data_IF_661082377633
#
_entry.id   IF_661082377633
#
_cell.length_a   1.000
_cell.length_b   1.000
_cell.length_c   1.000
_cell.angle_alpha   90.00
_cell.angle_beta   90.00
_cell.angle_gamma   90.00
#
_symmetry.space_group_name_H-M   'P 1'
#
loop_
_entity.id
_entity.type
_entity.pdbx_description
1 polymer ?
#
# COMPACT_ATOMS: atom_id res chain seq x y z
N UNK A 1 41.38 -10.34 6.42
CA UNK A 1 41.32 -10.67 4.79
C UNK A 1 41.95 -9.28 4.38
N UNK A 2 42.81 -9.18 3.41
CA UNK A 2 43.61 -8.37 2.66
C UNK A 2 42.18 -7.26 1.79
N UNK A 3 41.93 -5.94 2.18
CA UNK A 3 40.99 -5.26 1.87
C UNK A 3 41.53 -5.64 0.31
N UNK A 4 39.91 -5.89 -0.29
CA UNK A 4 39.58 -5.98 -1.73
C UNK A 4 39.08 -4.62 -1.94
N UNK A 5 39.45 -3.70 -3.64
CA UNK A 5 38.37 -2.48 -3.67
C UNK A 5 38.01 -2.56 -5.07
N UNK A 6 36.88 -1.89 -5.31
CA UNK A 6 36.04 -1.95 -6.56
C UNK A 6 35.94 -0.94 -7.11
N UNK A 7 35.49 -0.51 -8.06
CA UNK A 7 34.94 0.55 -8.89
C UNK A 7 33.58 0.87 -8.82
N UNK A 8 32.79 -0.07 -8.41
CA UNK A 8 31.49 0.12 -8.22
C UNK A 8 30.38 -1.07 -7.24
N UNK A 9 29.99 -1.27 -6.16
CA UNK A 9 29.62 -2.03 -5.22
C UNK A 9 27.83 -1.72 -5.32
N UNK A 10 27.25 -2.74 -5.65
CA UNK A 10 25.52 -2.47 -5.54
C UNK A 10 25.49 -3.93 -4.26
N UNK A 11 24.55 -3.06 -3.59
CA UNK A 11 23.92 -4.13 -2.29
C UNK A 11 22.58 -4.03 -2.42
N UNK A 12 22.43 -5.16 -3.06
CA UNK A 12 21.25 -5.86 -3.32
C UNK A 12 20.31 -6.93 -1.81
N UNK A 13 20.16 -6.41 -0.89
CA UNK A 13 19.77 -7.96 0.48
C UNK A 13 18.84 -7.72 0.51
N UNK A 14 17.40 -7.52 -0.81
CA UNK A 14 16.15 -7.38 -0.55
C UNK A 14 15.42 -7.63 1.30
N UNK A 15 15.00 -8.27 1.65
CA UNK A 15 14.50 -8.32 2.93
C UNK A 15 14.89 -9.19 4.07
N UNK A 16 15.10 -8.51 5.13
CA UNK A 16 15.72 -9.36 6.63
C UNK A 16 14.22 -9.53 7.29
N UNK A 17 13.97 -10.46 7.01
CA UNK A 17 12.34 -11.04 8.08
C UNK A 17 12.94 -11.42 9.43
N UNK A 18 11.75 -10.97 10.38
CA UNK A 18 12.31 -10.99 11.92
C UNK A 18 12.42 -12.57 11.92
N UNK A 19 13.26 -13.05 13.27
CA UNK A 19 13.69 -13.98 14.21
C UNK A 19 12.42 -14.62 13.95
N UNK A 20 12.32 -16.01 14.32
CA UNK A 20 11.38 -16.54 14.05
C UNK A 20 10.77 -17.67 15.39
N UNK A 21 12.16 -16.65 16.96
CA UNK A 21 12.02 -16.97 18.05
C UNK A 21 10.53 -15.54 18.66
N UNK A 22 10.32 -15.00 17.43
CA UNK A 22 9.01 -13.69 17.89
C UNK A 22 7.75 -14.34 17.37
N UNK A 23 7.93 -15.65 16.49
CA UNK A 23 6.42 -16.56 16.08
C UNK A 23 5.88 -17.20 17.34
N UNK A 24 4.56 -16.79 17.46
CA UNK A 24 3.81 -18.15 18.65
C UNK A 24 3.06 -18.38 17.75
N UNK A 25 2.17 -19.14 18.24
CA UNK A 25 0.65 -20.07 17.69
C UNK A 25 -0.28 -19.16 17.40
N UNK A 26 0.02 -17.59 18.09
CA UNK A 26 -1.39 -17.08 17.95
C UNK A 26 -0.63 -16.01 17.49
N UNK A 27 0.27 -15.61 17.17
CA UNK A 27 1.45 -14.39 16.81
C UNK A 27 2.23 -14.37 15.65
N UNK A 28 2.23 -13.85 14.59
CA UNK A 28 2.94 -13.72 13.43
C UNK A 28 3.73 -12.24 13.04
N UNK A 29 4.88 -12.12 13.19
CA UNK A 29 5.19 -10.54 13.10
C UNK A 29 5.53 -10.47 11.97
N UNK A 30 5.77 -11.45 10.66
CA UNK A 30 5.11 -11.27 9.65
C UNK A 30 4.49 -11.98 8.99
N UNK A 31 3.66 -12.09 7.76
CA UNK A 31 2.87 -12.81 7.16
C UNK A 31 4.23 -14.36 6.46
N UNK A 32 5.48 -13.71 6.42
CA UNK A 32 6.54 -14.33 5.56
C UNK A 32 7.23 -15.06 6.98
N UNK A 33 6.97 -14.87 8.25
CA UNK A 33 7.62 -15.62 9.25
C UNK A 33 7.15 -17.27 9.34
N UNK A 34 6.91 -18.09 8.39
CA UNK A 34 5.75 -19.29 8.95
C UNK A 34 4.61 -19.68 8.76
N UNK A 35 3.82 -18.57 8.34
CA UNK A 35 2.51 -18.29 8.10
C UNK A 35 1.92 -19.78 6.96
N UNK A 36 2.80 -19.77 6.25
CA UNK A 36 2.13 -20.42 4.91
C UNK A 36 2.91 -21.95 5.55
N UNK A 37 3.34 -22.53 5.89
CA UNK A 37 3.52 -23.63 6.48
C UNK A 37 2.54 -23.91 7.99
N UNK A 38 1.80 -22.89 8.78
CA UNK A 38 1.52 -23.37 9.75
C UNK A 38 -0.37 -23.29 9.62
N UNK A 39 -0.84 -24.22 10.36
CA UNK A 39 -2.06 -24.21 9.93
C UNK A 39 -3.09 -23.46 11.32
N UNK A 40 -3.63 -22.85 10.12
CA UNK A 40 -4.77 -21.43 11.28
C UNK A 40 -5.87 -22.47 11.43
N UNK A 41 -6.44 -22.84 12.37
CA UNK A 41 -8.06 -23.14 12.89
C UNK A 41 -9.01 -22.20 12.65
N UNK A 42 -10.32 -22.83 11.92
CA UNK A 42 -11.07 -21.41 11.85
C UNK A 42 -11.51 -20.71 12.95
N UNK A 43 -10.78 -19.61 12.92
CA UNK A 43 -11.10 -19.08 14.31
C UNK A 43 -11.17 -17.46 13.64
N UNK A 44 -11.32 -16.41 15.00
CA UNK A 44 -11.32 -14.97 14.26
C UNK A 44 -9.60 -14.40 14.33
N UNK A 45 -9.33 -13.88 13.11
CA UNK A 45 -8.03 -14.09 12.51
C UNK A 45 -7.99 -12.16 12.30
N UNK A 46 -6.78 -11.69 13.25
CA UNK A 46 -5.91 -10.21 12.77
C UNK A 46 -5.22 -10.00 12.06
N UNK A 47 -5.33 -9.34 11.07
CA UNK A 47 -4.51 -8.83 10.03
C UNK A 47 -4.19 -7.55 10.11
N UNK A 48 -3.12 -7.07 10.67
CA UNK A 48 -2.42 -5.38 10.42
C UNK A 48 -1.87 -5.27 9.32
N UNK A 49 -3.03 -4.87 8.21
CA UNK A 49 -2.22 -4.31 7.02
C UNK A 49 -3.72 -4.09 6.11
N UNK A 50 -3.87 -3.88 5.08
CA UNK A 50 -4.60 -3.51 4.28
C UNK A 50 -4.32 -3.51 2.43
N UNK A 51 -2.79 -3.73 2.72
CA UNK A 51 -1.96 -3.34 1.72
C UNK A 51 -1.66 -5.10 0.83
N UNK A 52 -0.74 -5.38 -0.41
CA UNK A 52 -1.01 -6.45 -0.79
C UNK A 52 -0.70 -7.32 -0.08
N UNK A 53 0.46 -7.29 1.06
CA UNK A 53 0.86 -8.56 1.80
C UNK A 53 -0.55 -8.61 2.84
N UNK A 54 -1.38 -7.94 2.88
CA UNK A 54 -2.24 -7.83 4.16
C UNK A 54 -3.34 -9.15 3.49
N UNK A 55 -3.23 -8.84 2.09
CA UNK A 55 -4.59 -9.44 1.45
C UNK A 55 -3.86 -10.73 1.01
N UNK A 56 -2.44 -11.34 0.85
CA UNK A 56 -2.13 -12.25 0.68
C UNK A 56 -1.68 -13.09 1.99
N UNK A 57 -1.86 -12.47 3.10
CA UNK A 57 -1.98 -13.19 4.39
C UNK A 57 -3.67 -13.54 4.67
N UNK A 58 -4.75 -12.53 4.68
CA UNK A 58 -6.08 -13.39 4.53
C UNK A 58 -5.94 -14.39 3.16
N UNK A 59 -5.48 -14.49 1.77
CA UNK A 59 -5.32 -15.65 1.27
C UNK A 59 -4.82 -16.81 2.27
N UNK A 60 -3.55 -16.54 2.39
CA UNK A 60 -2.49 -17.90 3.01
C UNK A 60 -3.80 -18.26 3.78
N UNK A 61 -4.93 -17.80 4.39
CA UNK A 61 -5.21 -18.17 5.53
C UNK A 61 -6.96 -18.96 5.09
N UNK A 62 -7.50 -17.93 4.04
CA UNK A 62 -8.51 -18.71 3.47
C UNK A 62 -8.72 -20.03 2.62
N UNK A 63 -7.44 -20.05 2.21
CA UNK A 63 -7.63 -21.36 1.30
C UNK A 63 -7.11 -22.40 2.27
N UNK A 64 -6.97 -22.55 3.32
CA UNK A 64 -7.02 -23.58 4.44
C UNK A 64 -8.37 -24.18 4.73
N UNK A 65 -9.14 -23.56 4.43
CA UNK A 65 -11.03 -23.07 4.89
C UNK A 65 -12.28 -23.10 4.12
N UNK A 66 -11.31 -23.31 2.88
CA UNK A 66 -12.33 -23.64 1.38
C UNK A 66 -11.71 -23.46 0.07
N UNK A 67 -12.43 -23.23 -0.65
CA UNK A 67 -11.49 -23.20 -2.61
C UNK A 67 -12.58 -21.60 -3.14
N UNK A 68 -11.42 -21.38 -3.89
CA UNK A 68 -11.60 -20.05 -4.97
C UNK A 68 -12.45 -20.84 -5.85
N UNK A 69 -13.50 -20.46 -6.61
CA UNK A 69 -13.55 -20.84 -7.85
C UNK A 69 -14.00 -19.87 -8.71
N UNK A 70 -13.27 -20.00 -9.76
CA UNK A 70 -13.42 -19.20 -11.08
C UNK A 70 -14.77 -19.21 -12.25
N UNK A 71 -15.44 -18.25 -12.71
CA UNK A 71 -16.65 -19.04 -13.75
C UNK A 71 -15.86 -18.00 -15.34
N UNK A 72 -16.61 -18.66 -16.16
CA UNK A 72 -16.28 -17.84 -17.57
C UNK A 72 -16.17 -16.94 -17.63
N UNK A 73 -16.62 -15.64 -16.69
CA UNK A 73 -16.65 -14.21 -16.70
C UNK A 73 -16.12 -13.30 -15.85
N UNK A 74 -14.93 -14.74 -15.29
CA UNK A 74 -13.77 -14.07 -14.05
C UNK A 74 -14.74 -13.54 -12.72
N UNK A 75 -15.97 -14.49 -12.92
CA UNK A 75 -16.29 -13.96 -11.77
C UNK A 75 -15.99 -15.22 -10.50
N UNK A 76 -15.34 -14.74 -9.53
CA UNK A 76 -14.64 -15.37 -7.88
C UNK A 76 -16.02 -15.75 -7.40
N UNK A 77 -15.88 -16.97 -6.75
CA UNK A 77 -16.79 -17.21 -5.96
C UNK A 77 -16.16 -17.95 -4.62
N UNK A 78 -15.61 -17.80 -3.00
CA UNK A 78 -15.70 -18.98 -2.48
C UNK A 78 -16.20 -19.59 -1.47
N UNK A 79 -16.20 -20.89 -2.08
CA UNK A 79 -17.13 -21.99 -1.29
C UNK A 79 -15.87 -22.68 0.32
N UNK A 80 -16.99 -22.00 0.83
CA UNK A 80 -16.80 -22.35 2.55
C UNK A 80 -16.25 -23.59 2.88
N UNK A 81 -15.76 -24.28 3.27
CA UNK A 81 -15.95 -25.96 4.33
C UNK A 81 -16.58 -26.07 5.10
N UNK A 82 -17.56 -26.67 5.34
CA UNK A 82 -18.55 -27.07 6.45
C UNK A 82 -18.12 -26.75 7.46
N UNK A 83 -16.90 -27.29 7.87
CA UNK A 83 -16.00 -26.98 9.51
C UNK A 83 -15.34 -25.81 9.51
N UNK A 84 -15.08 -24.90 9.05
CA UNK A 84 -15.09 -23.53 8.56
C UNK A 84 -16.20 -22.50 9.27
N UNK A 85 -16.98 -22.38 9.47
CA UNK A 85 -18.29 -21.85 10.09
C UNK A 85 -17.51 -20.38 10.88
N UNK A 86 -16.73 -20.88 11.96
CA UNK A 86 -16.30 -19.84 12.70
C UNK A 86 -14.94 -18.87 12.18
N UNK A 87 -14.86 -19.09 10.62
CA UNK A 87 -13.58 -18.27 10.04
C UNK A 87 -13.95 -16.81 10.02
N UNK A 88 -13.22 -16.03 10.49
CA UNK A 88 -13.76 -14.23 10.46
C UNK A 88 -12.12 -13.86 10.55
N UNK A 89 -12.24 -12.72 9.32
CA UNK A 89 -10.66 -12.71 8.74
C UNK A 89 -11.42 -10.68 9.14
N UNK A 90 -10.27 -10.16 9.86
CA UNK A 90 -10.24 -8.34 10.12
C UNK A 90 -8.92 -8.35 9.54
N UNK A 91 -9.28 -7.43 8.43
CA UNK A 91 -7.98 -6.34 7.68
C UNK A 91 -8.04 -4.99 8.54
N UNK A 92 -6.85 -4.42 9.15
CA UNK A 92 -6.80 -3.37 9.82
C UNK A 92 -5.53 -2.32 9.31
N UNK A 93 -6.26 -0.95 9.48
CA UNK A 93 -5.07 -0.38 9.06
C UNK A 93 -5.94 1.20 9.49
N UNK A 94 -5.34 2.48 9.31
CA UNK A 94 -5.02 3.20 10.27
C UNK A 94 -6.73 3.97 9.43
N UNK A 95 -6.69 3.91 8.14
CA UNK A 95 -7.39 4.37 7.06
C UNK A 95 -8.83 3.41 6.65
N UNK A 96 -8.57 1.82 6.99
CA UNK A 96 -9.37 1.55 6.29
C UNK A 96 -9.12 1.17 4.85
N UNK A 97 -8.28 2.08 4.31
CA UNK A 97 -8.40 2.28 2.47
C UNK A 97 -7.94 0.80 1.80
N UNK A 98 -8.62 0.69 0.77
CA UNK A 98 -7.85 -0.97 0.33
C UNK A 98 -7.28 -0.13 -1.10
N UNK A 99 -6.20 -0.71 -1.57
CA UNK A 99 -5.49 -0.60 -2.48
C UNK A 99 -6.15 -0.51 -3.80
N UNK A 100 -6.10 0.52 -4.72
CA UNK A 100 -7.00 0.24 -6.11
C UNK A 100 -6.34 -0.89 -7.03
N UNK A 101 -6.82 -1.14 -7.81
CA UNK A 101 -6.75 -2.45 -9.09
C UNK A 101 -5.40 -1.47 -9.88
N UNK A 102 -4.36 -2.59 -10.51
CA UNK A 102 -3.28 -2.49 -11.56
C UNK A 102 -3.97 -1.64 -12.67
N UNK A 103 -4.02 -0.53 -12.77
CA UNK A 103 -4.58 -0.16 -14.39
C UNK A 103 -3.68 0.03 -15.67
N UNK A 104 -4.32 0.27 -16.58
CA UNK A 104 -3.78 0.44 -18.10
C UNK A 104 -2.85 1.81 -17.87
N UNK A 105 -1.82 1.60 -18.52
CA UNK A 105 -0.79 2.53 -19.08
C UNK A 105 -0.10 2.10 -20.13
N UNK A 106 0.24 2.82 -21.18
CA UNK A 106 1.36 3.17 -21.97
C UNK A 106 2.80 2.32 -21.65
N UNK A 107 3.18 1.20 -22.68
CA UNK A 107 4.75 0.92 -22.23
C UNK A 107 5.47 1.00 -23.48
N UNK A 108 6.36 1.24 -23.60
CA UNK A 108 7.01 2.51 -22.87
C UNK A 108 6.30 3.66 -22.51
N UNK A 109 6.96 4.00 -21.12
CA UNK A 109 6.27 5.33 -20.38
C UNK A 109 6.22 6.14 -21.41
N UNK A 110 5.72 7.13 -21.05
CA UNK A 110 5.80 8.74 -22.16
C UNK A 110 6.24 9.40 -20.97
N UNK A 111 6.82 10.79 -21.48
CA UNK A 111 7.52 11.70 -20.82
C UNK A 111 6.48 12.70 -20.17
N UNK A 112 7.20 13.20 -18.82
CA UNK A 112 6.08 14.56 -18.23
C UNK A 112 6.59 15.74 -19.36
N UNK A 113 6.15 16.96 -19.00
CA UNK A 113 5.30 17.71 -20.22
C UNK A 113 6.20 18.90 -19.82
N UNK A 114 6.03 19.08 -18.13
CA UNK A 114 6.05 20.31 -17.23
C UNK A 114 7.20 19.82 -16.65
N UNK A 115 7.21 18.40 -15.59
CA UNK A 115 7.93 18.16 -14.72
C UNK A 115 9.01 17.30 -15.03
N UNK A 116 9.40 17.86 -15.84
CA UNK A 116 10.86 17.39 -16.86
C UNK A 116 12.56 17.40 -16.09
N UNK A 117 12.94 16.43 -16.30
CA UNK A 117 14.62 16.58 -15.70
C UNK A 117 15.20 17.94 -15.48
N UNK A 118 15.01 19.03 -16.68
CA UNK A 118 15.61 20.24 -16.37
C UNK A 118 14.91 21.21 -16.12
N UNK A 119 13.79 21.06 -15.84
CA UNK A 119 12.63 22.00 -15.13
C UNK A 119 13.02 21.39 -13.24
N UNK A 120 13.46 19.98 -12.93
CA UNK A 120 13.59 19.81 -11.57
C UNK A 120 15.36 20.20 -11.25
N UNK A 121 15.84 20.22 -12.08
CA UNK A 121 17.40 20.63 -11.83
C UNK A 121 17.82 22.29 -11.46
N UNK A 122 16.96 22.68 -12.37
CA UNK A 122 16.73 24.14 -12.17
C UNK A 122 16.29 24.82 -10.55
N UNK A 123 14.87 24.05 -10.58
CA UNK A 123 14.58 24.39 -9.32
C UNK A 123 15.30 23.93 -8.07
N UNK A 124 16.32 22.61 -8.35
CA UNK A 124 17.56 22.49 -7.40
C UNK A 124 18.76 23.40 -7.28
N UNK A 125 18.92 23.62 -8.23
CA UNK A 125 20.08 25.05 -8.50
C UNK A 125 19.35 25.83 -7.84
N UNK A 126 18.17 26.33 -7.13
CA UNK A 126 18.03 27.44 -6.67
C UNK A 126 18.48 27.17 -4.81
N UNK A 127 18.56 25.99 -4.69
CA UNK A 127 18.67 25.83 -2.92
C UNK A 127 17.59 25.05 -2.75
N UNK A 128 18.04 24.66 -1.31
CA UNK A 128 17.33 23.51 -0.44
C UNK A 128 15.79 24.36 -0.02
N UNK A 129 16.07 25.46 0.10
CA UNK A 129 14.81 26.43 0.92
C UNK A 129 13.57 26.07 0.01
N UNK A 130 12.45 25.84 0.58
CA UNK A 130 11.03 25.77 -0.41
C UNK A 130 11.57 24.92 -1.15
N UNK A 131 12.13 24.20 -2.05
CA UNK A 131 11.96 23.67 -3.11
C UNK A 131 11.32 22.31 -3.22
N UNK A 132 11.24 21.80 -1.89
CA UNK A 132 9.53 21.12 -2.34
C UNK A 132 8.58 21.53 -3.03
N UNK A 133 8.06 23.11 -2.26
CA UNK A 133 7.15 23.83 -2.55
C UNK A 133 7.32 24.36 -3.80
N UNK A 134 8.14 24.45 -4.45
CA UNK A 134 8.66 24.98 -5.67
C UNK A 134 8.05 23.83 -6.90
N UNK A 135 8.84 22.56 -6.34
CA UNK A 135 7.99 21.31 -7.41
C UNK A 135 7.13 20.76 -7.13
N UNK A 136 6.32 21.08 -6.23
CA UNK A 136 4.97 20.75 -5.47
C UNK A 136 3.97 21.83 -6.91
N UNK A 137 4.61 22.94 -7.47
CA UNK A 137 3.74 23.89 -7.98
C UNK A 137 4.07 23.13 -9.62
N UNK A 138 5.07 22.60 -9.84
CA UNK A 138 5.44 22.03 -11.01
C UNK A 138 4.81 20.75 -11.16
N UNK A 139 4.25 20.07 -10.03
CA UNK A 139 3.40 18.97 -9.89
C UNK A 139 1.91 19.22 -10.46
N UNK A 140 1.49 20.03 -10.00
CA UNK A 140 0.07 20.83 -10.14
C UNK A 140 -0.18 21.26 -11.65
N UNK A 141 0.74 21.85 -12.04
CA UNK A 141 0.88 22.78 -13.47
C UNK A 141 1.29 20.71 -14.57
N UNK A 142 1.59 20.18 -13.99
CA UNK A 142 1.41 18.15 -15.13
C UNK A 142 -0.12 18.08 -14.72
N UNK A 143 -0.41 17.99 -13.40
CA UNK A 143 -1.55 17.37 -13.60
C UNK A 143 -2.97 17.90 -14.40
N UNK A 144 -2.68 19.44 -13.85
CA UNK A 144 -4.19 19.82 -14.59
C UNK A 144 -3.75 20.12 -16.34
N UNK A 145 -1.99 20.08 -16.56
CA UNK A 145 -2.46 20.38 -18.17
C UNK A 145 -2.68 18.40 -18.24
N UNK A 146 -2.68 17.34 -17.76
CA UNK A 146 -2.96 16.28 -18.41
C UNK A 146 -4.66 15.87 -17.79
N UNK A 147 -4.83 16.47 -17.05
CA UNK A 147 -6.77 16.34 -16.49
C UNK A 147 -7.13 17.33 -15.78
N UNK A 148 -7.39 18.52 -16.37
CA UNK A 148 -8.07 19.47 -15.96
C UNK A 148 -9.38 19.24 -15.41
N UNK A 149 -9.95 18.11 -15.68
CA UNK A 149 -11.20 18.05 -15.21
C UNK A 149 -11.14 17.54 -13.96
N UNK A 150 -9.97 16.06 -13.48
CA UNK A 150 -9.70 15.64 -12.44
C UNK A 150 -9.39 16.92 -11.64
N UNK A 151 -8.18 17.93 -11.87
CA UNK A 151 -7.67 19.41 -11.26
C UNK A 151 -8.51 19.98 -10.31
N UNK A 152 -9.57 20.28 -11.57
CA UNK A 152 -11.06 21.08 -10.97
C UNK A 152 -11.96 20.45 -9.70
N UNK A 153 -12.50 19.14 -9.96
CA UNK A 153 -12.77 18.15 -9.10
C UNK A 153 -12.24 18.45 -7.76
N UNK A 154 -10.72 17.90 -7.64
CA UNK A 154 -10.30 18.22 -6.80
C UNK A 154 -9.67 19.71 -5.49
N UNK A 155 -10.24 20.52 -6.03
CA UNK A 155 -9.52 22.09 -6.37
C UNK A 155 -8.00 22.10 -6.20
N UNK A 156 -7.79 21.58 -7.24
CA UNK A 156 -5.92 20.96 -6.96
C UNK A 156 -5.03 22.25 -6.67
N UNK A 157 -5.65 23.37 -7.74
CA UNK A 157 -4.87 24.50 -7.47
C UNK A 157 -4.60 25.04 -6.14
N UNK A 158 -5.84 24.81 -5.26
CA UNK A 158 -5.80 25.57 -3.63
C UNK A 158 -5.29 24.34 -3.05
N UNK A 159 -4.22 23.49 -3.24
CA UNK A 159 -3.92 22.47 -2.25
C UNK A 159 -2.03 23.09 -1.97
N UNK A 160 -1.75 22.62 -1.26
CA UNK A 160 -0.48 22.21 -1.40
C UNK A 160 -0.01 21.04 -0.92
N UNK A 161 1.72 20.82 -0.69
CA UNK A 161 2.43 19.79 -0.12
C UNK A 161 1.50 19.09 0.52
N UNK A 162 1.59 19.61 1.92
CA UNK A 162 1.01 19.20 3.04
C UNK A 162 -0.54 19.13 3.39
N UNK A 163 -1.29 19.63 2.17
CA UNK A 163 -2.96 18.92 1.52
C UNK A 163 -3.42 18.41 0.86
N UNK A 164 -2.72 18.09 -0.13
CA UNK A 164 -3.04 16.94 -1.12
C UNK A 164 -2.99 15.33 -0.58
N UNK A 165 -2.09 14.80 -0.33
CA UNK A 165 -2.97 13.57 0.80
C UNK A 165 -3.98 13.68 0.74
N UNK A 166 -4.07 14.93 1.70
CA UNK A 166 -5.66 14.51 2.41
C UNK A 166 -6.90 14.42 0.80
N UNK A 167 -6.31 15.33 0.84
CA UNK A 167 -7.71 15.72 -0.94
C UNK A 167 -7.61 14.21 -1.54
N UNK A 168 -6.91 13.49 -2.05
CA UNK A 168 -6.22 12.32 -2.69
C UNK A 168 -6.87 11.45 -1.95
N UNK A 169 -7.15 11.30 -0.55
CA UNK A 169 -8.04 10.01 0.01
C UNK A 169 -9.34 10.55 0.56
N UNK A 170 -9.53 11.97 0.57
CA UNK A 170 -11.18 11.83 0.98
C UNK A 170 -12.40 11.43 0.79
N UNK A 171 -12.27 11.10 -0.84
CA UNK A 171 -13.46 10.59 -1.64
C UNK A 171 -13.50 9.09 -1.08
N UNK A 172 -12.18 8.18 -1.06
CA UNK A 172 -11.93 6.98 0.08
C UNK A 172 -12.25 6.44 0.92
N UNK A 173 -12.12 7.96 1.82
CA UNK A 173 -12.41 7.60 2.88
C UNK A 173 -13.82 7.51 3.59
N UNK A 174 -14.92 8.33 2.58
CA UNK A 174 -16.04 8.47 2.86
C UNK A 174 -17.06 7.30 2.10
N UNK A 175 -16.63 6.24 1.88
CA UNK A 175 -17.22 5.05 0.81
C UNK A 175 -16.67 3.79 1.89
N UNK A 176 -17.71 3.19 1.60
CA UNK A 176 -17.48 1.68 1.91
C UNK A 176 -15.75 0.93 1.24
N UNK A 177 -14.95 0.59 1.59
CA UNK A 177 -13.96 0.19 1.02
C UNK A 177 -14.15 -1.25 -0.05
N UNK A 178 -15.25 -1.96 0.47
CA UNK A 178 -15.30 -3.21 -0.88
C UNK A 178 -16.30 -2.43 -1.87
N UNK A 179 -17.05 -1.56 -1.44
CA UNK A 179 -17.78 -1.00 -2.45
C UNK A 179 -17.08 -0.23 -3.10
N UNK A 180 -15.85 0.76 -2.88
CA UNK A 180 -14.96 0.96 -3.93
C UNK A 180 -14.51 -0.01 -4.76
N UNK A 181 -13.70 -0.70 -4.20
CA UNK A 181 -12.41 -2.05 -4.96
C UNK A 181 -13.41 -2.23 -5.83
N UNK A 182 -15.01 -2.73 -5.77
CA UNK A 182 -15.72 -3.15 -6.71
C UNK A 182 -15.91 -2.18 -7.99
N UNK A 183 -16.57 -1.16 -7.59
CA UNK A 183 -16.52 0.32 -8.43
C UNK A 183 -14.83 0.26 -9.52
N UNK A 184 -14.14 0.38 -8.80
CA UNK A 184 -12.33 0.59 -9.37
C UNK A 184 -12.40 -0.68 -10.42
N UNK A 185 -12.70 -1.97 -9.70
CA UNK A 185 -12.07 -3.42 -10.66
C UNK A 185 -12.72 -2.74 -11.86
N UNK A 186 -14.63 -2.68 -11.74
CA UNK A 186 -15.22 -2.68 -12.70
C UNK A 186 -14.54 -1.15 -13.67
N UNK A 187 -14.00 -0.25 -13.21
CA UNK A 187 -13.16 1.02 -14.26
C UNK A 187 -12.07 0.03 -15.04
N UNK A 188 -11.18 -0.64 -14.36
CA UNK A 188 -9.82 -0.60 -14.63
C UNK A 188 -9.97 -1.67 -15.88
N UNK A 189 -10.79 -2.89 -15.40
CA UNK A 189 -11.12 -3.68 -16.35
C UNK A 189 -11.57 -3.40 -17.72
N UNK A 190 -12.54 -2.26 -17.69
CA UNK A 190 -13.14 -1.57 -18.62
C UNK A 190 -11.94 -1.26 -19.36
N UNK A 191 -11.23 -0.21 -18.88
CA UNK A 191 -9.91 0.72 -19.37
C UNK A 191 -8.80 -0.79 -19.94
N UNK A 192 -8.72 -1.37 -19.17
CA UNK A 192 -7.75 -2.48 -20.19
C UNK A 192 -8.48 -2.80 -21.07
N UNK A 193 -9.18 -3.20 -21.13
CA UNK A 193 -9.73 -3.83 -22.46
C UNK A 193 -9.99 -2.92 -23.37
N UNK A 194 -10.43 -1.54 -23.28
CA UNK A 194 -10.20 -0.33 -24.04
C UNK A 194 -8.91 -0.26 -24.48
N UNK A 195 -8.02 -0.32 -23.79
CA UNK A 195 -6.94 0.41 -23.63
C UNK A 195 -6.73 2.09 -23.16
N UNK A 196 -7.99 2.52 -22.22
CA UNK A 196 -7.58 3.59 -21.91
C UNK A 196 -6.70 3.73 -20.91
N UNK A 197 -5.98 4.91 -21.22
CA UNK A 197 -5.34 5.32 -19.63
C UNK A 197 -6.05 6.50 -19.03
N UNK A 198 -6.32 6.77 -17.74
CA UNK A 198 -6.72 7.70 -16.93
C UNK A 198 -5.53 8.60 -16.99
N UNK A 199 -5.85 9.98 -17.06
CA UNK A 199 -4.59 10.74 -17.27
C UNK A 199 -3.91 11.35 -16.26
N UNK A 200 -4.68 11.28 -15.17
CA UNK A 200 -4.07 11.97 -14.09
C UNK A 200 -3.45 10.97 -12.98
N UNK A 201 -4.18 9.03 -12.99
CA UNK A 201 -3.57 8.49 -12.38
C UNK A 201 -2.15 8.25 -13.10
N UNK A 202 -2.33 7.86 -14.28
CA UNK A 202 -1.24 7.97 -14.82
C UNK A 202 0.41 8.87 -14.38
N UNK A 203 -0.40 10.38 -14.79
CA UNK A 203 0.64 11.25 -14.10
C UNK A 203 1.52 11.13 -12.87
N UNK A 204 0.67 10.73 -12.06
CA UNK A 204 1.20 10.38 -10.95
C UNK A 204 1.84 9.75 -10.54
N UNK A 205 1.89 8.57 -11.05
CA UNK A 205 2.78 7.43 -11.60
C UNK A 205 3.61 7.63 -12.69
N UNK A 206 3.83 8.65 -12.94
CA UNK A 206 5.36 8.92 -13.76
C UNK A 206 5.98 9.80 -13.21
N UNK A 207 5.39 10.95 -12.32
CA UNK A 207 5.91 12.17 -11.19
C UNK A 207 6.73 10.89 -9.81
N UNK A 208 6.27 9.59 -9.48
CA UNK A 208 7.06 9.35 -8.59
C UNK A 208 8.21 9.21 -8.87
N UNK A 209 8.58 8.49 -10.18
CA UNK A 209 10.08 8.54 -10.34
C UNK A 209 10.81 9.85 -10.82
N UNK A 210 10.39 10.64 -11.38
CA UNK A 210 10.81 12.12 -11.63
C UNK A 210 10.98 13.14 -10.11
N UNK A 211 10.24 12.73 -9.41
CA UNK A 211 10.23 13.68 -7.86
C UNK A 211 11.49 12.83 -6.77
N UNK A 212 11.48 11.73 -7.11
CA UNK A 212 12.94 11.24 -6.30
C UNK A 212 13.86 11.84 -6.53
N UNK A 213 14.30 12.74 -7.68
CA UNK A 213 16.02 13.49 -7.81
C UNK A 213 15.56 14.39 -7.05
N UNK A 214 14.66 14.95 -6.57
CA UNK A 214 14.71 15.96 -5.34
C UNK A 214 15.25 15.79 -4.02
N UNK A 215 14.58 14.71 -3.74
CA UNK A 215 14.84 14.02 -2.21
C UNK A 215 16.45 13.93 -1.54
N UNK A 216 17.36 13.97 -2.38
CA UNK A 216 18.69 14.39 -1.63
C UNK A 216 18.77 15.36 -0.96
N UNK A 217 17.78 16.28 -2.11
CA UNK A 217 18.37 17.72 -1.83
C UNK A 217 17.67 18.65 -1.10
N UNK A 218 15.98 17.82 -0.25
CA UNK A 218 15.60 18.33 0.81
C UNK A 218 16.24 18.41 1.99
N UNK A 219 15.95 19.72 2.59
CA UNK A 219 16.66 19.91 4.22
C UNK A 219 15.18 18.99 5.10
N UNK A 220 16.28 18.76 6.41
CA UNK A 220 15.58 17.73 7.18
C UNK A 220 13.77 17.96 7.42
N UNK A 221 13.45 19.43 7.46
CA UNK A 221 12.04 19.70 7.82
C UNK A 221 10.88 19.09 6.29
N UNK A 222 11.26 19.87 5.02
CA UNK A 222 10.68 19.22 3.87
C UNK A 222 10.94 18.03 3.46
N UNK A 223 11.71 16.79 3.89
CA UNK A 223 11.60 15.66 4.01
C UNK A 223 11.24 15.02 4.79
N UNK A 224 10.41 15.52 5.88
CA UNK A 224 9.49 15.23 6.79
C UNK A 224 8.12 15.48 6.29
N UNK A 225 7.81 16.78 5.63
CA UNK A 225 6.98 16.78 5.26
C UNK A 225 6.40 16.31 3.73
N UNK A 226 7.44 15.98 3.13
CA UNK A 226 7.44 14.65 1.60
C UNK A 226 6.70 13.39 1.86
N UNK A 227 8.15 13.27 3.24
CA UNK A 227 7.44 11.59 3.67
C UNK A 227 5.75 11.30 4.15
N UNK A 228 5.20 12.88 4.88
CA UNK A 228 4.07 12.74 5.58
C UNK A 228 2.59 12.73 4.33
N UNK A 229 3.07 13.82 3.54
CA UNK A 229 2.22 13.68 2.28
C UNK A 229 2.38 13.14 1.11
N UNK A 230 3.10 14.00 0.37
CA UNK A 230 3.02 13.53 -1.10
C UNK A 230 3.64 11.82 -1.44
N UNK A 231 4.87 11.41 -0.77
CA UNK A 231 5.09 10.14 -0.78
C UNK A 231 4.47 9.18 -0.68
N UNK A 232 2.83 9.31 0.58
CA UNK A 232 2.35 8.57 0.48
C UNK A 232 1.23 8.06 -0.92
N UNK A 233 1.10 9.38 -1.69
CA UNK A 233 0.14 9.47 -2.60
C UNK A 233 0.71 8.84 -3.48
N UNK A 234 1.96 9.10 -3.87
CA UNK A 234 3.03 7.99 -4.95
C UNK A 234 3.00 6.90 -4.29
N UNK A 235 3.20 5.95 -2.79
CA UNK A 235 2.96 4.97 -2.57
C UNK A 235 1.83 4.45 -3.21
N UNK A 236 0.78 5.07 -2.48
CA UNK A 236 -0.70 4.68 -3.12
C UNK A 236 -0.95 4.12 -4.04
N UNK A 237 -0.58 5.03 -5.48
CA UNK A 237 -0.09 4.63 -6.59
C UNK A 237 0.29 3.92 -7.27
N UNK A 238 1.47 3.43 -7.18
CA UNK A 238 2.14 2.20 -7.37
C UNK A 238 2.23 1.29 -7.08
N UNK A 239 1.43 1.18 -5.45
CA UNK A 239 1.13 -0.48 -4.54
C UNK A 239 -0.30 -0.64 -5.22
N UNK A 240 -0.73 -0.26 -6.50
CA UNK A 240 -1.61 -0.99 -7.37
C UNK A 240 -1.40 -2.21 -7.00
N UNK A 241 -2.86 -3.33 -6.98
CA UNK A 241 -2.93 -4.87 -6.49
C UNK A 241 -3.60 -5.33 -8.00
N UNK A 242 -2.93 -6.53 -8.46
CA UNK A 242 -3.59 -7.13 -9.51
C UNK A 242 -5.21 -7.42 -9.26
N UNK A 243 -6.07 -7.49 -10.45
CA UNK A 243 -7.21 -7.57 -10.72
C UNK A 243 -7.99 -8.73 -9.97
N UNK A 244 -6.89 -9.86 -9.96
CA UNK A 244 -7.28 -10.96 -9.23
C UNK A 244 -7.25 -10.96 -8.00
N UNK A 245 -6.07 -10.29 -7.23
CA UNK A 245 -6.33 -9.88 -5.94
C UNK A 245 -7.78 -9.49 -5.25
N UNK A 246 -8.30 -8.43 -6.08
CA UNK A 246 -9.54 -7.98 -5.91
C UNK A 246 -10.43 -8.84 -6.09
N UNK A 247 -11.00 -9.78 -7.03
CA UNK A 247 -11.78 -10.36 -7.19
C UNK A 247 -12.06 -11.44 -6.02
N UNK A 248 -11.21 -11.83 -5.51
CA UNK A 248 -10.79 -12.95 -3.84
C UNK A 248 -11.03 -12.18 -3.06
N UNK A 249 -11.06 -11.25 -2.59
CA UNK A 249 -11.59 -10.22 -1.53
C UNK A 249 -12.58 -9.95 -2.00
N UNK A 250 -13.07 -9.65 -2.73
CA UNK A 250 -14.95 -9.90 -3.08
C UNK A 250 -15.41 -10.92 -2.55
N UNK A 251 -14.75 -12.09 -3.26
CA UNK A 251 -15.19 -13.21 -3.14
C UNK A 251 -15.61 -13.49 -1.58
N UNK A 252 -14.45 -13.51 -0.34
CA UNK A 252 -14.44 -13.04 0.87
C UNK A 252 -15.36 -12.57 1.52
N UNK A 253 -15.78 -11.06 1.17
CA UNK A 253 -16.75 -10.49 1.49
C UNK A 253 -18.42 -10.94 1.11
N UNK A 254 -18.17 -11.51 0.08
CA UNK A 254 -19.58 -11.94 -0.34
C UNK A 254 -19.83 -13.06 0.47
N UNK A 255 -18.75 -14.25 1.34
CA UNK A 255 -19.17 -15.43 1.48
C UNK A 255 -19.20 -15.53 3.06
N UNK A 256 -19.40 -13.93 3.35
CA UNK A 256 -19.14 -13.08 4.81
C UNK A 256 -17.89 -13.50 5.65
N UNK A 257 -16.96 -13.71 5.24
CA UNK A 257 -15.55 -14.11 5.87
C UNK A 257 -14.67 -12.95 6.06
N UNK A 258 -14.61 -11.61 4.90
CA UNK A 258 -13.13 -10.83 5.59
C UNK A 258 -14.48 -9.59 5.66
N UNK A 259 -13.83 -8.73 6.82
CA UNK A 259 -13.93 -7.16 6.98
C UNK A 259 -12.65 -6.22 6.85
N UNK A 260 -13.14 -5.25 6.93
CA UNK A 260 -12.00 -4.07 7.11
C UNK A 260 -12.61 -3.08 8.10
N UNK A 261 -11.35 -2.91 8.97
CA UNK A 261 -11.36 -1.99 10.12
C UNK A 261 -10.61 -1.24 9.92
N UNK A 262 -10.77 0.01 10.21
CA UNK A 262 -10.30 1.23 10.49
C UNK A 262 -10.06 2.01 11.81
N UNK A 263 -8.62 1.56 11.97
CA UNK A 263 -8.48 1.85 13.53
C UNK A 263 -8.17 3.22 14.05
N UNK A 264 -8.04 4.26 13.24
CA UNK A 264 -7.17 5.40 13.62
C UNK A 264 -6.52 5.67 14.09
N UNK A 265 -5.70 6.68 14.01
CA UNK A 265 -4.26 7.11 14.35
C UNK A 265 -3.69 6.45 16.06
N UNK A 266 -4.61 6.14 16.86
CA UNK A 266 -3.98 5.51 18.11
C UNK A 266 -5.18 4.53 18.63
N UNK A 267 -4.32 3.47 18.61
CA UNK A 267 -4.53 2.30 19.73
C UNK A 267 -3.37 1.24 20.42
N UNK A 268 -3.58 0.69 21.47
CA UNK A 268 -2.75 0.04 22.32
C UNK A 268 -3.18 -1.52 21.63
N UNK A 269 -1.64 -2.03 21.28
CA UNK A 269 -1.96 -3.81 21.03
C UNK A 269 -1.16 -4.61 21.75
N UNK A 270 -2.15 -5.37 22.41
CA UNK A 270 -1.66 -6.12 23.49
C UNK A 270 -1.28 -7.87 22.91
N UNK A 271 -0.21 -8.12 23.31
CA UNK A 271 0.14 -9.54 22.31
C UNK A 271 0.15 -10.87 23.82
N UNK A 272 -0.68 -11.54 24.06
CA UNK A 272 -1.17 -12.49 24.78
C UNK A 272 -0.82 -13.71 24.36
N UNK A 273 -0.55 -15.13 25.01
CA UNK A 273 -0.04 -16.35 24.63
C UNK A 273 -0.81 -16.66 23.88
N UNK A 274 -2.36 -16.65 24.15
CA UNK A 274 -3.82 -17.09 23.80
C UNK A 274 -4.46 -16.04 22.71
N UNK A 275 -4.07 -14.87 22.16
CA UNK A 275 -4.91 -13.72 21.79
C UNK A 275 -4.44 -12.72 21.69
N UNK A 276 -4.36 -11.80 20.60
CA UNK A 276 -3.78 -10.32 20.54
C UNK A 276 -5.64 -9.59 20.99
N UNK A 277 -5.06 -8.55 21.22
CA UNK A 277 -5.88 -7.36 21.85
C UNK A 277 -5.45 -6.14 21.37
N UNK A 278 -6.58 -5.33 20.87
CA UNK A 278 -6.23 -3.95 20.32
C UNK A 278 -7.49 -2.78 21.02
N UNK A 279 -7.08 -1.71 21.06
CA UNK A 279 -7.53 -1.02 22.02
C UNK A 279 -7.62 -0.15 21.15
N UNK A 280 -9.01 0.75 21.24
CA UNK A 280 -9.36 2.13 20.92
C UNK A 280 -9.86 2.88 22.07
N UNK A 281 -10.04 4.01 21.76
CA UNK A 281 -10.55 4.88 22.57
C UNK A 281 -12.12 4.88 22.79
N UNK A 282 -12.70 4.20 22.02
CA UNK A 282 -13.94 3.77 22.11
C UNK A 282 -14.17 2.36 22.12
N UNK A 283 -13.44 1.24 21.40
CA UNK A 283 -13.53 -0.25 21.25
C UNK A 283 -12.10 -1.06 21.43
N UNK A 284 -12.88 -2.38 21.59
CA UNK A 284 -11.78 -3.11 22.11
C UNK A 284 -11.90 -4.64 20.83
N UNK A 285 -11.30 -4.99 20.65
CA UNK A 285 -11.27 -6.00 19.33
C UNK A 285 -10.17 -7.06 19.99
N UNK A 286 -10.49 -8.81 19.95
CA UNK A 286 -9.85 -9.75 20.64
C UNK A 286 -9.61 -10.52 19.24
N UNK A 287 -8.39 -10.94 18.90
CA UNK A 287 -8.03 -12.08 17.71
C UNK A 287 -7.17 -13.39 18.64
N UNK A 288 -7.85 -14.30 18.23
CA UNK A 288 -7.53 -15.72 18.56
C UNK A 288 -5.48 -15.64 17.60
N UNK A 289 -5.79 -15.33 16.61
CA UNK A 289 -4.67 -15.57 15.53
C UNK A 289 -4.64 -14.03 15.18
N UNK A 290 -3.07 -13.28 15.18
CA UNK A 290 -2.72 -12.39 14.78
C UNK A 290 -1.85 -12.29 13.92
N UNK A 291 -2.06 -11.45 12.53
CA UNK A 291 -0.65 -11.36 11.58
C UNK A 291 -0.30 -10.05 11.39
N UNK A 292 0.89 -9.29 11.30
CA UNK A 292 1.28 -8.41 11.15
C UNK A 292 1.83 -8.28 9.70
N UNK A 293 1.08 -7.73 8.99
CA UNK A 293 1.63 -7.42 7.42
C UNK A 293 2.08 -6.32 6.72
N UNK A 294 2.19 -5.32 8.01
CA UNK A 294 2.80 -3.68 7.34
C UNK A 294 4.38 -4.02 7.37
N UNK A 295 5.22 -4.57 6.79
CA UNK A 295 6.31 -5.02 6.45
C UNK A 295 7.16 -4.80 7.00
N UNK A 296 8.45 -4.88 6.44
CA UNK A 296 10.24 -4.84 7.36
C UNK A 296 9.56 -3.10 7.48
N UNK A 297 10.74 -2.29 8.41
CA UNK A 297 11.02 -1.14 9.14
C UNK A 297 12.24 -1.06 8.14
N UNK A 298 12.72 0.09 7.61
CA UNK A 298 13.98 0.40 7.00
C UNK A 298 15.11 -0.24 8.44
N UNK A 299 16.23 -0.79 6.80
CA UNK A 299 17.07 -1.58 8.27
C UNK A 299 17.79 -0.07 8.25
N UNK A 300 18.53 -0.13 9.49
CA UNK A 300 19.82 0.91 9.64
C UNK A 300 21.25 0.74 9.38
N UNK A 301 21.79 1.78 8.99
CA UNK A 301 23.28 1.34 8.20
C UNK A 301 23.93 0.41 9.11
N UNK A 302 24.15 0.33 10.27
CA UNK A 302 24.22 -0.53 11.44
C UNK A 302 23.82 -2.10 11.48
N UNK A 303 22.02 -2.02 10.51
CA UNK A 303 21.93 -3.76 10.49
C UNK A 303 22.33 -4.15 9.86
N UNK A 304 23.01 -3.44 8.20
CA UNK A 304 23.04 -3.83 7.10
C UNK A 304 24.21 -5.46 7.38
N UNK A 305 23.77 -6.58 7.26
CA UNK A 305 25.13 -7.94 7.30
C UNK A 305 26.39 -7.46 6.79
N UNK A 306 26.71 -6.54 6.64
CA UNK A 306 28.15 -6.26 6.01
C UNK A 306 29.06 -5.47 7.20
N UNK A 307 29.38 -5.83 7.99
CA UNK A 307 30.45 -4.94 9.09
C UNK A 307 32.01 -4.84 8.11
N UNK A 308 32.07 -5.24 7.30
CA UNK A 308 33.41 -4.96 6.58
C UNK A 308 33.24 -4.22 5.19
N UNK A 309 32.18 -3.77 4.88
CA UNK A 309 31.52 -2.72 3.49
C UNK A 309 31.85 -1.45 4.30
#
# INVERSE_FOLDING_TARGET
LPSETFDLAVIATGHVWPDEEKVTRTYFPSPWSGLMEAKVDACNVGIMGTSLSGLDAAMAVAIQHGSFIEDDKQHVIFHRDNASEKLNITLMSRTGILPEADFYCPIPYEPLHIVTDQALNAEIQKGEYGLLDRVFRLIVEEIKFADPGWSQRIALESLNVDSFAQAWFAERKQRDPFDWAEKNLQEVERNKREKHTVPWRYVILRLHEAVQEIVPHLNEHDHKRFSKGLARVFIDNYAAIPSESIRRLLALREAGIIHILALGEDYEMEINESRTVLKTEDNSYSFDVFIDARGQRPLKVKDIPFPGL
#
